data_IF_726936110989
#
_entry.id   IF_726936110989
#
_cell.length_a   1.000
_cell.length_b   1.000
_cell.length_c   1.000
_cell.angle_alpha   90.00
_cell.angle_beta   90.00
_cell.angle_gamma   90.00
#
_symmetry.space_group_name_H-M   'P 1'
#
loop_
_entity.id
_entity.type
_entity.pdbx_description
1 polymer ?
#
# COMPACT_ATOMS: atom_id res chain seq x y z
N UNK A 1 5.38 0.12 -26.57
CA UNK A 1 6.21 1.62 -25.42
C UNK A 1 5.16 2.39 -24.80
N UNK A 2 4.34 2.57 -24.62
CA UNK A 2 3.72 2.91 -23.39
C UNK A 2 3.95 2.33 -22.74
N UNK A 3 3.76 1.47 -22.05
CA UNK A 3 4.53 0.29 -20.91
C UNK A 3 5.59 0.77 -20.57
N UNK A 4 6.75 1.06 -21.45
CA UNK A 4 7.73 1.47 -20.87
C UNK A 4 7.92 3.19 -20.26
N UNK A 5 7.27 3.74 -20.67
CA UNK A 5 6.36 5.20 -19.64
C UNK A 5 6.09 4.88 -18.54
N UNK A 6 5.05 3.66 -18.29
CA UNK A 6 4.05 3.50 -17.48
C UNK A 6 4.85 3.26 -16.16
N UNK A 7 5.95 2.58 -16.61
CA UNK A 7 6.55 1.49 -15.62
C UNK A 7 7.84 2.80 -15.20
N UNK A 8 7.96 3.97 -15.55
CA UNK A 8 8.96 4.60 -15.09
C UNK A 8 8.27 6.04 -14.16
N UNK A 9 6.89 6.32 -14.37
CA UNK A 9 6.31 6.81 -13.79
C UNK A 9 6.50 6.59 -11.95
N UNK A 10 6.34 5.52 -11.93
CA UNK A 10 6.78 4.93 -10.38
C UNK A 10 8.15 5.95 -9.56
N UNK A 11 9.20 6.08 -10.70
CA UNK A 11 10.54 6.69 -9.93
C UNK A 11 10.46 8.33 -10.01
N UNK A 12 9.30 8.85 -10.55
CA UNK A 12 9.40 10.08 -10.30
C UNK A 12 8.99 10.91 -9.49
N UNK A 13 10.56 11.25 -8.25
CA UNK A 13 10.08 11.65 -6.98
C UNK A 13 9.99 12.84 -7.07
N UNK A 14 10.00 13.73 -5.74
CA UNK A 14 9.89 14.99 -5.29
C UNK A 14 10.19 15.78 -6.49
N UNK A 15 11.23 15.72 -6.99
CA UNK A 15 12.21 16.38 -8.44
C UNK A 15 11.23 16.99 -9.36
N UNK A 16 10.29 15.89 -9.75
CA UNK A 16 9.77 15.74 -10.62
C UNK A 16 10.30 15.30 -11.99
N UNK A 17 11.22 14.83 -12.06
CA UNK A 17 12.47 14.52 -12.85
C UNK A 17 12.77 13.14 -12.73
N UNK A 18 13.13 11.68 -13.96
CA UNK A 18 13.62 10.88 -13.66
C UNK A 18 14.40 10.93 -15.16
N UNK A 19 15.66 10.95 -14.86
CA UNK A 19 16.39 10.98 -15.66
C UNK A 19 17.08 9.00 -16.26
N UNK A 20 17.16 9.09 -17.17
CA UNK A 20 17.33 7.86 -18.25
C UNK A 20 18.55 7.71 -18.74
N UNK A 21 19.24 7.00 -18.74
CA UNK A 21 20.75 6.91 -19.22
C UNK A 21 20.78 6.34 -20.34
N UNK A 22 22.07 6.47 -21.17
CA UNK A 22 22.07 5.92 -22.63
C UNK A 22 21.69 4.54 -22.17
N UNK A 23 22.29 3.50 -21.49
CA UNK A 23 22.46 2.30 -20.93
C UNK A 23 21.03 1.82 -20.87
N UNK A 24 20.23 2.50 -20.33
CA UNK A 24 18.56 2.31 -19.60
C UNK A 24 17.86 2.40 -21.07
N UNK A 25 18.07 3.50 -21.94
CA UNK A 25 17.57 3.33 -23.50
C UNK A 25 18.02 2.34 -24.22
N UNK A 26 19.26 1.72 -23.97
CA UNK A 26 19.82 0.40 -25.21
C UNK A 26 19.28 -0.78 -24.41
N UNK A 27 18.81 -0.81 -23.05
CA UNK A 27 18.37 -1.92 -23.08
C UNK A 27 16.58 -1.94 -23.65
N UNK A 28 15.92 -1.25 -23.65
CA UNK A 28 14.86 -0.94 -24.45
C UNK A 28 15.10 -1.68 -25.97
N UNK A 29 13.37 -2.22 -26.46
CA UNK A 29 13.34 -2.39 -27.62
C UNK A 29 13.49 -1.05 -28.94
N UNK A 30 14.36 -1.28 -29.75
CA UNK A 30 15.11 0.08 -30.20
C UNK A 30 13.96 0.90 -31.38
N UNK A 31 13.19 -0.09 -31.79
CA UNK A 31 11.94 0.45 -32.42
C UNK A 31 10.91 1.15 -31.68
N UNK A 32 10.76 1.02 -30.53
CA UNK A 32 9.97 1.22 -29.15
C UNK A 32 10.25 2.75 -29.20
N UNK A 33 11.73 2.79 -28.80
CA UNK A 33 12.33 4.35 -28.23
C UNK A 33 12.62 4.86 -29.41
N UNK A 34 12.53 4.63 -30.97
CA UNK A 34 12.31 5.28 -31.74
C UNK A 34 11.11 6.16 -31.69
N UNK A 35 10.13 5.26 -31.69
CA UNK A 35 8.74 6.04 -31.81
C UNK A 35 8.62 6.66 -30.30
N UNK A 36 9.48 6.46 -29.48
CA UNK A 36 8.90 7.61 -28.51
C UNK A 36 9.61 8.61 -28.35
N UNK A 37 10.70 8.79 -29.39
CA UNK A 37 11.53 10.10 -29.84
C UNK A 37 10.37 10.92 -30.91
N UNK A 38 10.02 9.67 -31.48
CA UNK A 38 9.12 10.42 -32.92
C UNK A 38 8.02 11.55 -32.33
N UNK A 39 7.32 10.56 -31.18
CA UNK A 39 5.98 10.91 -30.17
C UNK A 39 6.24 12.68 -29.36
N UNK A 40 7.86 12.36 -29.32
CA UNK A 40 8.16 13.43 -28.14
C UNK A 40 8.19 13.32 -26.87
N UNK A 41 7.86 11.76 -26.83
CA UNK A 41 7.50 11.25 -24.98
C UNK A 41 9.13 11.15 -24.67
N UNK A 42 9.94 11.44 -25.08
CA UNK A 42 11.42 11.52 -24.60
C UNK A 42 12.22 12.39 -25.04
N UNK A 43 11.99 13.59 -23.71
CA UNK A 43 13.36 14.27 -24.55
C UNK A 43 14.71 14.60 -23.73
N UNK A 44 15.65 15.01 -24.30
CA UNK A 44 17.29 15.24 -23.86
C UNK A 44 17.06 16.08 -22.59
N UNK A 45 18.16 15.46 -21.65
CA UNK A 45 18.12 16.65 -20.22
C UNK A 45 19.23 16.60 -20.09
N UNK A 46 19.72 17.74 -19.81
CA UNK A 46 21.12 18.03 -19.31
C UNK A 46 22.51 16.68 -19.22
N UNK A 47 23.42 17.05 -20.05
CA UNK A 47 24.13 15.85 -20.21
C UNK A 47 24.43 15.72 -18.25
N UNK A 48 25.41 14.10 -18.50
CA UNK A 48 25.98 13.20 -17.15
C UNK A 48 26.73 14.26 -16.69
N UNK A 49 27.19 14.93 -15.35
CA UNK A 49 28.04 15.45 -14.81
C UNK A 49 29.10 14.28 -13.97
N UNK A 50 28.57 13.08 -13.74
CA UNK A 50 29.07 12.02 -13.29
C UNK A 50 28.37 11.02 -13.93
N UNK A 51 29.74 10.32 -14.09
CA UNK A 51 29.04 8.80 -14.44
C UNK A 51 30.37 7.24 -14.17
N UNK A 52 30.06 6.33 -14.62
CA UNK A 52 30.51 5.26 -13.85
C UNK A 52 31.99 5.60 -14.63
N UNK A 53 33.10 4.77 -14.04
CA UNK A 53 34.52 4.95 -14.70
C UNK A 53 34.92 3.30 -15.17
N UNK A 54 34.49 3.39 -16.49
CA UNK A 54 35.31 2.29 -17.52
C UNK A 54 36.43 1.69 -17.63
N UNK A 55 37.24 2.58 -16.96
CA UNK A 55 38.96 2.46 -16.51
C UNK A 55 39.35 1.20 -15.70
N UNK A 56 38.71 1.22 -14.87
CA UNK A 56 38.66 0.28 -13.37
C UNK A 56 37.76 -1.06 -13.36
N UNK A 57 37.98 -1.91 -12.96
CA UNK A 57 36.71 -2.73 -12.05
C UNK A 57 35.95 -2.37 -11.28
N UNK A 58 36.68 -1.61 -10.43
CA UNK A 58 35.22 -0.80 -9.27
C UNK A 58 34.25 0.10 -9.73
N UNK A 59 34.02 0.14 -11.29
CA UNK A 59 32.91 0.85 -11.42
C UNK A 59 32.89 2.36 -10.44
N UNK A 60 33.27 3.23 -10.45
CA UNK A 60 33.75 4.07 -9.64
C UNK A 60 32.83 5.50 -10.18
N UNK A 61 31.93 6.06 -9.49
CA UNK A 61 31.35 7.25 -9.84
C UNK A 61 32.13 8.11 -9.59
N UNK A 62 32.77 8.85 -11.17
CA UNK A 62 33.52 9.90 -11.27
C UNK A 62 33.14 11.18 -11.78
N UNK A 63 33.19 12.78 -11.25
CA UNK A 63 32.80 13.71 -11.66
C UNK A 63 33.51 14.24 -13.50
N UNK A 64 32.61 14.36 -14.09
CA UNK A 64 32.70 14.49 -15.99
C UNK A 64 33.91 16.09 -15.66
N UNK A 65 34.85 16.19 -16.78
CA UNK A 65 35.73 17.62 -16.92
C UNK A 65 35.26 17.64 -17.83
N UNK A 66 34.96 18.80 -18.53
CA UNK A 66 34.87 19.12 -20.04
C UNK A 66 35.60 20.42 -20.18
N UNK A 67 36.96 19.95 -21.40
CA UNK A 67 37.96 20.78 -21.60
C UNK A 67 37.42 21.41 -22.96
N UNK A 68 36.78 22.90 -22.97
CA UNK A 68 36.38 23.49 -24.43
C UNK A 68 37.15 23.47 -25.29
N UNK A 69 36.82 23.89 -26.72
CA UNK A 69 37.80 23.86 -27.92
C UNK A 69 38.46 25.08 -27.48
N UNK A 70 39.65 25.01 -27.52
CA UNK A 70 40.70 26.08 -27.56
C UNK A 70 42.16 25.67 -28.36
N UNK A 71 42.65 27.10 -29.05
CA UNK A 71 43.54 27.31 -29.89
C UNK A 71 43.36 26.23 -30.92
N UNK A 72 42.59 25.90 -31.77
CA UNK A 72 42.50 24.57 -32.68
C UNK A 72 42.25 23.43 -31.97
N UNK A 73 42.08 23.10 -30.88
CA UNK A 73 42.59 21.95 -30.21
C UNK A 73 40.77 21.21 -29.96
N UNK A 74 40.33 19.98 -30.20
CA UNK A 74 39.31 19.42 -30.04
C UNK A 74 38.66 19.63 -28.52
N UNK A 75 37.48 19.59 -28.01
CA UNK A 75 37.02 19.48 -27.08
C UNK A 75 37.61 18.26 -26.15
N UNK A 76 37.49 18.48 -25.55
CA UNK A 76 37.83 17.28 -24.37
C UNK A 76 37.23 17.20 -23.33
N UNK A 77 36.53 15.89 -22.89
CA UNK A 77 35.76 15.57 -21.73
C UNK A 77 36.58 13.89 -21.53
N UNK A 78 36.49 14.05 -20.01
CA UNK A 78 37.54 12.70 -19.45
C UNK A 78 36.52 13.18 -17.88
N UNK A 79 36.98 11.96 -17.23
CA UNK A 79 36.81 11.88 -16.11
C UNK A 79 38.82 11.31 -15.31
N UNK A 80 38.39 11.95 -14.53
CA UNK A 80 40.15 11.40 -13.60
C UNK A 80 39.69 9.89 -12.38
N UNK A 81 40.63 9.35 -12.60
CA UNK A 81 40.66 8.62 -11.89
C UNK A 81 41.15 8.73 -10.10
N UNK A 82 40.97 9.37 -9.05
CA UNK A 82 41.19 9.89 -8.05
C UNK A 82 41.70 8.38 -7.26
N UNK A 83 41.61 6.69 -7.39
CA UNK A 83 41.27 6.03 -6.52
C UNK A 83 42.55 5.12 -6.74
N UNK A 84 43.28 5.02 -7.69
CA UNK A 84 43.61 4.32 -8.84
C UNK A 84 44.97 5.30 -9.39
N UNK A 85 46.45 4.99 -8.78
CA UNK A 85 47.21 5.58 -9.23
C UNK A 85 48.02 5.31 -11.18
N UNK A 86 47.21 4.08 -11.60
CA UNK A 86 47.38 3.10 -12.36
C UNK A 86 46.42 3.63 -14.14
N UNK A 87 45.27 4.34 -13.16
CA UNK A 87 44.46 4.61 -14.51
C UNK A 87 44.76 5.63 -14.79
N UNK A 88 44.55 6.56 -14.38
CA UNK A 88 45.03 7.97 -14.76
C UNK A 88 43.44 9.11 -15.13
N UNK A 89 43.57 9.10 -16.76
CA UNK A 89 42.08 10.16 -17.17
C UNK A 89 42.02 9.04 -18.00
N UNK A 90 40.59 9.16 -18.37
CA UNK A 90 39.56 7.92 -19.09
C UNK A 90 38.95 9.74 -20.09
N UNK A 91 39.17 9.08 -21.33
CA UNK A 91 38.56 10.30 -22.16
C UNK A 91 36.87 9.07 -22.25
N UNK A 92 35.97 10.40 -22.49
CA UNK A 92 34.25 9.76 -22.46
C UNK A 92 33.90 10.46 -23.61
N UNK A 93 32.99 10.16 -24.65
CA UNK A 93 32.49 10.37 -25.88
C UNK A 93 31.22 11.18 -25.60
N UNK A 94 31.18 12.05 -25.88
CA UNK A 94 29.70 12.73 -26.10
C UNK A 94 28.35 12.16 -25.44
N UNK A 95 28.61 10.90 -26.59
CA UNK A 95 27.46 10.29 -26.56
C UNK A 95 26.88 9.60 -24.86
N UNK A 96 27.93 9.09 -24.26
CA UNK A 96 28.29 8.56 -23.11
C UNK A 96 27.61 9.51 -21.84
N UNK A 97 27.39 10.83 -22.18
CA UNK A 97 26.70 11.85 -21.46
C UNK A 97 25.60 11.98 -22.00
N UNK A 98 25.06 11.37 -22.82
CA UNK A 98 23.59 11.44 -23.10
C UNK A 98 22.58 10.63 -21.86
N UNK A 99 21.42 11.75 -21.89
CA UNK A 99 20.53 11.45 -20.41
C UNK A 99 19.33 12.12 -21.34
N UNK A 100 18.20 11.40 -20.96
CA UNK A 100 16.97 11.55 -21.43
C UNK A 100 16.07 11.70 -20.44
N UNK A 101 14.85 12.05 -20.24
CA UNK A 101 13.49 12.35 -19.21
C UNK A 101 12.68 12.24 -20.20
N UNK A 102 11.91 11.56 -19.19
CA UNK A 102 9.97 11.57 -19.60
C UNK A 102 9.62 12.66 -19.84
N UNK A 103 9.25 13.17 -21.08
CA UNK A 103 8.38 14.33 -21.34
C UNK A 103 6.56 14.22 -20.69
N UNK A 104 6.50 14.39 -19.32
CA UNK A 104 5.34 14.14 -18.92
C UNK A 104 4.37 15.23 -19.42
N UNK A 105 4.42 15.94 -19.73
CA UNK A 105 3.47 17.49 -19.87
C UNK A 105 3.37 16.93 -21.23
N UNK A 106 3.98 16.62 -22.44
CA UNK A 106 3.58 15.53 -23.50
C UNK A 106 2.86 14.44 -23.66
N UNK A 107 2.72 13.33 -22.46
CA UNK A 107 2.37 12.26 -22.19
C UNK A 107 0.73 12.92 -22.19
N UNK A 108 0.91 13.64 -21.02
CA UNK A 108 -0.31 14.08 -20.38
C UNK A 108 -1.46 14.80 -21.29
N UNK A 109 -0.22 15.58 -22.31
CA UNK A 109 -1.10 16.18 -23.24
C UNK A 109 -1.80 15.00 -24.62
N UNK A 110 -1.45 13.76 -24.66
CA UNK A 110 -2.14 12.88 -25.03
C UNK A 110 -2.94 12.16 -24.91
N UNK A 111 -3.15 12.03 -23.81
CA UNK A 111 -4.10 11.35 -22.54
C UNK A 111 -5.49 12.06 -22.42
N UNK A 112 -5.18 13.56 -22.40
CA UNK A 112 -6.38 14.05 -22.72
C UNK A 112 -6.76 14.30 -23.79
N UNK A 113 -6.07 14.50 -24.98
CA UNK A 113 -6.78 13.97 -26.08
C UNK A 113 -7.18 12.58 -26.36
N UNK A 114 -7.20 12.00 -25.68
CA UNK A 114 -7.78 10.32 -25.75
C UNK A 114 -8.78 10.43 -25.03
N UNK A 115 -9.12 11.27 -23.93
CA UNK A 115 -10.20 11.30 -23.00
C UNK A 115 -11.16 12.23 -24.10
N UNK A 116 -10.86 12.80 -24.87
CA UNK A 116 -12.06 13.68 -25.85
C UNK A 116 -11.77 14.86 -24.64
N UNK A 117 -10.91 15.38 -24.58
CA UNK A 117 -11.15 16.84 -23.37
C UNK A 117 -10.67 17.93 -24.10
N UNK A 118 -10.81 18.35 -24.71
CA UNK A 118 -10.77 19.93 -25.85
C UNK A 118 -10.07 20.88 -24.45
N UNK A 119 -9.10 20.31 -23.84
CA UNK A 119 -8.44 21.35 -23.12
C UNK A 119 -7.01 20.91 -22.52
N UNK A 120 -6.34 22.42 -23.05
CA UNK A 120 -4.55 22.40 -22.62
C UNK A 120 -4.60 21.88 -21.08
N UNK A 121 -3.51 20.21 -20.66
CA UNK A 121 -3.41 20.32 -19.19
C UNK A 121 -2.79 21.43 -18.45
N UNK A 122 -3.27 21.48 -17.57
CA UNK A 122 -3.01 21.96 -16.30
C UNK A 122 -1.96 21.88 -15.52
N UNK A 123 -0.69 21.93 -15.22
CA UNK A 123 0.43 21.45 -13.96
C UNK A 123 -0.33 21.86 -12.78
N UNK A 124 -0.71 21.05 -11.81
CA UNK A 124 -0.75 21.20 -10.75
C UNK A 124 0.19 21.42 -9.53
N UNK A 125 1.03 20.09 -9.97
CA UNK A 125 2.32 19.44 -9.25
C UNK A 125 3.10 18.95 -10.10
N UNK A 126 3.93 19.75 -10.69
CA UNK A 126 5.62 19.49 -11.49
C UNK A 126 5.81 18.10 -11.85
N UNK A 127 5.49 18.12 -12.59
CA UNK A 127 5.44 16.70 -12.99
C UNK A 127 5.07 15.41 -12.67
N UNK A 128 3.56 15.72 -11.43
CA UNK A 128 3.23 14.46 -10.71
C UNK A 128 1.97 14.79 -10.90
N UNK A 129 1.28 15.90 -11.18
CA UNK A 129 -0.33 16.27 -11.46
C UNK A 129 -0.54 16.90 -11.99
N UNK A 130 -1.54 16.59 -12.79
CA UNK A 130 -1.75 17.28 -14.28
C UNK A 130 -3.92 17.09 -14.47
N UNK A 131 -4.34 18.56 -14.16
CA UNK A 131 -6.12 18.69 -14.64
C UNK A 131 -6.01 17.92 -15.76
N UNK A 132 -6.60 17.45 -16.44
CA UNK A 132 -6.64 17.07 -18.16
C UNK A 132 -8.24 17.82 -18.43
N UNK A 133 -9.15 18.48 -17.57
CA UNK A 133 -9.78 19.16 -18.15
C UNK A 133 -11.56 18.64 -17.61
N UNK A 134 -12.43 18.59 -17.88
CA UNK A 134 -14.00 18.12 -17.22
C UNK A 134 -14.20 17.47 -18.24
N UNK A 135 -14.93 16.13 -17.95
CA UNK A 135 -15.79 15.17 -18.82
C UNK A 135 -17.00 15.17 -17.94
N UNK A 136 -18.28 15.08 -18.81
CA UNK A 136 -19.56 14.29 -18.64
C UNK A 136 -19.80 12.85 -18.68
N UNK A 137 -19.78 12.39 -17.62
CA UNK A 137 -19.86 11.00 -17.07
C UNK A 137 -20.76 10.55 -16.46
N UNK A 138 -21.27 9.88 -16.51
CA UNK A 138 -22.89 9.14 -15.99
C UNK A 138 -23.57 10.41 -15.82
N UNK A 139 -23.96 11.20 -16.62
CA UNK A 139 -24.53 12.94 -16.47
C UNK A 139 -24.01 13.54 -15.21
N UNK A 140 -22.94 13.85 -14.57
CA UNK A 140 -22.63 14.16 -13.85
C UNK A 140 -21.04 14.99 -14.19
N UNK A 141 -20.78 16.46 -14.09
CA UNK A 141 -19.50 16.51 -14.87
C UNK A 141 -18.15 16.27 -13.61
N UNK A 142 -17.45 16.03 -13.66
CA UNK A 142 -16.43 15.33 -12.89
C UNK A 142 -14.70 15.82 -13.80
N UNK A 143 -13.82 16.03 -12.53
CA UNK A 143 -12.67 16.49 -13.22
C UNK A 143 -11.67 15.76 -12.85
N UNK A 144 -11.31 15.84 -14.28
CA UNK A 144 -10.45 14.27 -14.76
C UNK A 144 -8.81 15.10 -14.22
N UNK A 145 -8.02 14.33 -13.77
CA UNK A 145 -6.59 14.39 -13.07
C UNK A 145 -6.18 13.36 -13.41
N UNK A 146 -4.66 13.57 -13.75
CA UNK A 146 -3.79 12.77 -13.93
C UNK A 146 -2.91 12.85 -12.80
N UNK A 147 -2.21 11.73 -12.74
CA UNK A 147 -0.98 11.39 -11.31
C UNK A 147 -0.26 10.88 -11.32
N UNK A 148 1.28 10.78 -11.56
CA UNK A 148 2.26 9.96 -11.84
C UNK A 148 2.38 9.05 -10.94
N UNK A 149 2.21 9.02 -9.34
CA UNK A 149 2.00 7.58 -8.61
C UNK A 149 1.48 7.92 -7.04
N UNK A 150 1.52 6.97 -6.34
CA UNK A 150 0.21 7.02 -5.60
C UNK A 150 1.21 7.83 -4.41
N UNK A 151 2.91 7.85 -4.19
CA UNK A 151 3.20 9.09 -3.67
C UNK A 151 2.91 10.71 -3.75
N UNK A 152 2.87 10.80 -4.73
CA UNK A 152 2.12 12.31 -5.41
C UNK A 152 0.89 12.33 -5.05
N UNK A 153 0.01 11.23 -5.30
CA UNK A 153 -1.39 11.34 -4.94
C UNK A 153 -1.89 11.75 -3.71
N UNK A 154 -1.07 11.05 -2.76
CA UNK A 154 -1.20 11.31 -1.27
C UNK A 154 -0.67 12.31 -0.58
N UNK A 155 0.68 12.92 -1.29
CA UNK A 155 1.11 14.12 -0.64
C UNK A 155 -0.17 15.27 -1.35
N UNK A 156 -0.65 15.21 -2.66
CA UNK A 156 -1.58 16.44 -2.83
C UNK A 156 -3.04 16.31 -2.31
N UNK A 157 -3.22 15.08 -1.65
CA UNK A 157 -4.57 14.67 -1.24
C UNK A 157 -4.48 15.60 0.50
N UNK A 158 -2.93 15.23 0.47
CA UNK A 158 -2.96 15.85 1.84
C UNK A 158 -2.56 17.26 2.16
N UNK A 159 -1.80 17.37 1.62
CA UNK A 159 -2.46 19.36 1.09
C UNK A 159 -3.28 19.89 0.76
N UNK A 160 -4.66 19.27 0.67
CA UNK A 160 -6.05 19.77 -0.14
C UNK A 160 -5.93 20.42 -1.35
N UNK A 161 -4.97 19.73 -2.14
CA UNK A 161 -4.74 20.39 -3.62
C UNK A 161 -6.06 20.18 -4.14
N UNK A 162 -7.03 18.96 -4.13
CA UNK A 162 -7.55 18.60 -4.85
C UNK A 162 -9.32 18.96 -4.73
N UNK A 163 -9.10 19.63 -3.86
CA UNK A 163 -10.81 20.45 -2.61
C UNK A 163 -11.68 21.15 -3.79
N UNK A 164 -10.38 21.56 -4.64
CA UNK A 164 -11.19 23.03 -5.75
C UNK A 164 -12.39 21.94 -6.52
N UNK A 165 -11.74 20.98 -6.91
CA UNK A 165 -12.29 19.94 -8.13
C UNK A 165 -13.86 19.49 -7.86
N UNK A 166 -14.18 19.98 -8.80
CA UNK A 166 -15.63 18.90 -9.06
C UNK A 166 -15.89 17.46 -9.26
N UNK A 167 -15.99 16.88 -8.19
CA UNK A 167 -16.07 14.98 -8.29
C UNK A 167 -15.08 14.74 -9.04
N UNK A 168 -13.86 14.92 -8.81
CA UNK A 168 -12.95 14.45 -9.34
C UNK A 168 -12.49 13.08 -9.37
N UNK A 169 -12.04 12.45 -10.47
CA UNK A 169 -11.56 11.30 -10.33
C UNK A 169 -9.88 11.21 -11.10
N UNK A 170 -9.13 10.34 -10.21
CA UNK A 170 -7.55 9.99 -10.83
C UNK A 170 -7.24 9.05 -11.39
N UNK A 171 -6.42 9.48 -12.34
CA UNK A 171 -5.82 8.47 -13.57
C UNK A 171 -4.48 8.54 -12.92
N UNK A 172 -3.92 7.04 -12.07
CA UNK A 172 -2.78 7.12 -11.86
C UNK A 172 -2.02 5.96 -12.75
N UNK A 173 -0.88 6.31 -13.45
CA UNK A 173 0.15 5.70 -13.63
C UNK A 173 0.66 4.53 -12.89
N UNK A 174 1.02 4.32 -12.03
CA UNK A 174 2.20 3.81 -11.25
C UNK A 174 0.50 2.59 -10.65
N UNK A 175 0.86 1.18 -10.97
CA UNK A 175 0.40 0.33 -10.25
C UNK A 175 0.11 0.89 -8.71
N UNK A 176 -1.93 0.52 -8.59
CA UNK A 176 -2.42 0.68 -7.65
C UNK A 176 -2.64 -0.49 -6.22
N UNK A 177 -1.15 -0.32 -5.87
CA UNK A 177 -0.57 -1.88 -4.76
C UNK A 177 -1.40 -1.47 -3.17
N UNK A 178 -1.52 -0.22 -3.50
CA UNK A 178 -2.34 0.17 -2.07
C UNK A 178 -3.11 1.41 -1.96
N UNK A 179 -4.18 0.66 -2.07
CA UNK A 179 -5.93 2.20 -2.46
C UNK A 179 -5.77 2.60 -1.08
N UNK A 180 -5.46 4.21 -0.84
CA UNK A 180 -5.91 4.85 -0.40
C UNK A 180 -7.58 4.95 -0.25
N UNK A 181 -8.40 5.38 0.30
CA UNK A 181 -9.96 5.75 -0.20
C UNK A 181 -10.46 7.07 0.23
N UNK A 182 -10.43 7.59 -1.00
CA UNK A 182 -10.60 9.21 -0.52
C UNK A 182 -11.80 8.98 -0.60
N UNK A 183 -12.21 10.88 0.42
CA UNK A 183 -13.39 10.95 0.93
C UNK A 183 -14.27 11.55 0.06
N UNK A 184 -13.56 12.01 -1.18
CA UNK A 184 -14.54 12.66 -2.56
C UNK A 184 -13.75 12.10 -3.79
N UNK A 185 -14.04 11.42 -4.92
CA UNK A 185 -13.57 11.48 -6.04
C UNK A 185 -13.02 9.45 -6.10
N UNK A 186 -12.88 8.90 -7.65
CA UNK A 186 -12.60 7.94 -7.88
C UNK A 186 -10.91 7.94 -8.13
N UNK A 187 -10.02 6.62 -7.61
CA UNK A 187 -8.86 6.75 -7.96
C UNK A 187 -9.12 5.20 -8.89
N UNK A 188 -8.41 5.66 -10.13
CA UNK A 188 -7.89 4.26 -11.41
C UNK A 188 -7.09 4.43 -11.69
N UNK A 189 -6.61 3.51 -12.18
CA UNK A 189 -5.33 2.49 -12.42
C UNK A 189 -5.82 3.11 -14.19
N UNK A 190 -4.53 3.77 -14.79
CA UNK A 190 -4.18 3.93 -15.86
C UNK A 190 -4.29 2.80 -17.20
N UNK A 191 -3.20 2.45 -16.29
CA UNK A 191 -3.16 0.77 -17.04
C UNK A 191 -3.86 0.13 -17.48
N UNK A 192 -5.22 0.00 -16.67
CA UNK A 192 -6.64 -0.56 -16.81
C UNK A 192 -7.20 -0.25 -17.91
N UNK A 193 -6.95 1.20 -17.86
CA UNK A 193 -8.14 1.65 -18.58
C UNK A 193 -7.73 2.29 -19.90
N UNK A 194 -6.14 2.04 -20.08
CA UNK A 194 -5.66 1.98 -21.82
C UNK A 194 -5.76 1.29 -22.45
N UNK A 195 -6.04 1.47 -23.48
CA UNK A 195 -6.34 0.54 -24.45
C UNK A 195 -5.35 1.30 -25.90
N UNK A 196 -4.26 0.53 -25.89
CA UNK A 196 -2.99 0.56 -27.17
C UNK A 196 -3.86 0.10 -28.91
N UNK A 197 -4.35 0.57 -29.81
CA UNK A 197 -4.89 0.02 -30.62
C UNK A 197 -3.73 -0.28 -31.48
N UNK A 198 -2.32 0.62 -31.84
CA UNK A 198 -1.47 0.68 -32.28
C UNK A 198 -0.38 1.33 -31.84
N UNK A 199 0.79 1.36 -32.22
CA UNK A 199 1.83 2.05 -31.20
C UNK A 199 1.92 3.27 -31.17
N UNK A 200 1.39 3.83 -31.65
CA UNK A 200 1.38 5.46 -32.05
C UNK A 200 0.55 6.11 -31.24
N UNK A 201 -1.05 5.50 -31.03
CA UNK A 201 -1.84 5.73 -30.52
C UNK A 201 -2.41 5.47 -29.42
N UNK A 202 -2.77 6.02 -28.58
CA UNK A 202 -3.36 5.60 -27.26
C UNK A 202 -5.09 6.22 -27.14
N UNK A 203 -5.78 5.31 -26.47
CA UNK A 203 -7.35 5.53 -26.69
C UNK A 203 -7.57 4.97 -25.02
N UNK A 204 -8.63 4.88 -24.70
CA UNK A 204 -9.32 4.65 -23.65
C UNK A 204 -10.61 3.64 -23.68
N UNK A 205 -10.59 2.65 -22.92
CA UNK A 205 -11.83 1.98 -22.62
C UNK A 205 -12.35 2.85 -21.57
N UNK A 206 -13.78 3.54 -22.48
CA UNK A 206 -14.54 4.51 -22.50
C UNK A 206 -16.01 3.51 -21.10
N UNK A 207 -15.94 2.79 -21.62
CA UNK A 207 -17.35 1.41 -21.12
C UNK A 207 -16.50 1.15 -19.74
N UNK A 208 -15.26 0.83 -19.64
CA UNK A 208 -14.75 0.66 -18.48
C UNK A 208 -14.53 1.11 -17.17
N UNK A 209 -14.20 2.99 -18.17
CA UNK A 209 -14.24 4.16 -17.11
C UNK A 209 -15.59 4.18 -16.26
N UNK A 210 -16.71 4.33 -17.47
CA UNK A 210 -18.32 4.59 -16.79
C UNK A 210 -18.12 3.46 -15.70
N UNK A 211 -17.95 2.43 -15.96
CA UNK A 211 -18.16 1.23 -15.05
C UNK A 211 -17.66 1.49 -13.80
N UNK A 212 -16.00 1.57 -13.70
CA UNK A 212 -15.48 2.19 -12.26
C UNK A 212 -15.99 3.40 -11.74
N UNK A 213 -16.39 4.20 -12.35
CA UNK A 213 -17.02 5.40 -11.72
C UNK A 213 -18.22 5.13 -11.13
N UNK A 214 -18.64 4.56 -11.99
CA UNK A 214 -20.44 4.38 -11.21
C UNK A 214 -20.14 3.56 -9.79
N UNK A 215 -19.26 2.37 -10.19
CA UNK A 215 -19.12 1.63 -8.95
C UNK A 215 -18.39 2.76 -7.48
N UNK A 216 -17.35 3.48 -7.88
CA UNK A 216 -16.99 4.26 -7.35
C UNK A 216 -18.06 5.04 -6.47
N UNK A 217 -19.48 6.08 -7.56
CA UNK A 217 -20.44 6.45 -7.09
C UNK A 217 -21.34 5.56 -6.13
N UNK A 218 -21.59 4.51 -6.30
CA UNK A 218 -22.31 3.34 -5.70
C UNK A 218 -21.72 3.56 -4.10
N UNK A 219 -20.73 3.27 -4.31
CA UNK A 219 -19.91 3.03 -3.09
C UNK A 219 -19.68 4.36 -1.96
N UNK A 220 -19.58 5.48 -2.38
CA UNK A 220 -19.63 6.62 -1.52
C UNK A 220 -21.19 7.31 -1.67
N UNK A 221 -22.07 6.81 -2.29
CA UNK A 221 -23.46 7.32 -2.10
C UNK A 221 -23.91 5.77 -1.11
N UNK A 222 -23.39 4.79 -0.52
CA UNK A 222 -24.09 3.77 0.28
C UNK A 222 -23.16 4.31 1.65
N UNK A 223 -21.81 5.36 1.94
CA UNK A 223 -21.60 5.84 3.05
C UNK A 223 -22.02 6.99 3.62
N UNK A 224 -22.39 7.57 2.23
CA UNK A 224 -23.38 8.80 2.98
C UNK A 224 -24.46 8.67 3.46
N UNK A 225 -25.45 7.39 2.99
CA UNK A 225 -26.34 7.07 3.18
C UNK A 225 -26.24 6.29 4.69
N UNK A 226 -25.34 5.64 4.72
CA UNK A 226 -25.08 5.04 6.28
C UNK A 226 -25.05 5.50 7.41
N UNK A 227 -24.36 7.31 7.12
CA UNK A 227 -23.81 8.00 7.81
C UNK A 227 -22.26 7.77 8.63
N UNK A 228 -21.91 6.56 8.30
CA UNK A 228 -20.18 5.73 8.68
C UNK A 228 -19.48 6.03 7.60
N UNK A 229 -18.65 6.87 7.53
CA UNK A 229 -17.59 7.23 6.98
C UNK A 229 -16.83 5.74 6.71
N UNK A 230 -16.00 5.69 5.44
CA UNK A 230 -14.80 4.65 5.48
C UNK A 230 -13.43 4.76 5.87
N UNK A 231 -13.36 6.30 5.96
CA UNK A 231 -12.50 6.53 7.66
C UNK A 231 -12.83 6.36 8.79
N UNK A 232 -14.15 5.32 9.45
CA UNK A 232 -14.33 5.24 10.51
C UNK A 232 -14.19 3.36 10.51
N UNK A 233 -13.41 2.51 8.90
CA UNK A 233 -13.17 1.52 9.58
C UNK A 233 -11.76 1.38 9.70
N UNK A 234 -11.42 0.00 10.75
CA UNK A 234 -10.61 -0.05 11.03
C UNK A 234 -9.88 -1.14 10.50
N UNK A 235 -8.90 -0.81 10.15
CA UNK A 235 -7.87 -1.87 8.74
C UNK A 235 -6.39 -2.60 9.20
N UNK A 236 -6.10 -3.45 9.06
CA UNK A 236 -4.92 -4.26 9.72
C UNK A 236 -5.08 -5.08 8.89
N UNK A 237 -4.71 -4.79 7.02
CA UNK A 237 -4.30 -6.19 5.86
C UNK A 237 -3.13 -5.99 6.02
N UNK A 238 -3.05 -7.09 5.35
CA UNK A 238 -1.95 -7.50 4.78
C UNK A 238 -1.73 -7.55 3.19
N UNK A 239 -0.98 -6.19 2.38
CA UNK A 239 -1.24 -6.42 0.57
C UNK A 239 0.40 -6.57 -0.06
N UNK A 240 0.45 -8.22 -0.44
CA UNK A 240 1.69 -8.46 -0.76
C UNK A 240 2.87 -8.29 0.28
N UNK A 241 4.12 -7.20 0.34
CA UNK A 241 4.87 -6.92 1.05
C UNK A 241 4.59 -5.68 2.14
N UNK A 242 3.57 -5.34 1.58
CA UNK A 242 3.51 -4.17 2.53
C UNK A 242 1.45 -4.40 3.38
N UNK A 243 1.91 -3.52 4.37
CA UNK A 243 0.67 -3.79 5.43
C UNK A 243 -0.21 -2.06 5.19
N UNK A 244 -1.58 -2.66 4.77
CA UNK A 244 -2.39 -1.06 5.38
C UNK A 244 -3.14 -1.11 6.69
N UNK A 245 -2.88 -0.20 7.26
CA UNK A 245 -3.09 0.46 8.55
C UNK A 245 -4.07 1.58 8.59
N UNK A 246 -5.00 1.01 8.85
CA UNK A 246 -6.06 1.79 9.17
C UNK A 246 -6.76 2.27 10.79
N UNK A 247 -6.50 3.57 11.29
CA UNK A 247 -7.69 3.47 12.49
C UNK A 247 -7.11 4.87 13.13
N UNK A 248 -8.84 5.46 13.13
CA UNK A 248 -9.47 6.89 13.45
C UNK A 248 -9.15 7.84 12.21
N UNK A 249 -10.09 7.03 10.74
CA UNK A 249 -9.33 7.89 9.79
C UNK A 249 -8.02 8.43 9.17
N UNK A 250 -7.33 7.79 9.67
CA UNK A 250 -5.73 7.57 9.28
C UNK A 250 -5.22 6.75 9.40
N UNK A 251 -4.56 6.57 7.46
CA UNK A 251 -4.36 5.43 7.12
C UNK A 251 -2.52 5.44 6.79
N UNK A 252 -2.08 4.14 7.60
CA UNK A 252 -0.56 4.63 7.27
C UNK A 252 -0.30 2.84 6.79
N UNK A 253 1.15 3.24 5.75
CA UNK A 253 1.55 1.68 5.64
C UNK A 253 2.78 1.09 5.83
N UNK A 254 3.04 -0.27 6.54
CA UNK A 254 4.41 -0.38 6.73
C UNK A 254 4.90 -1.65 6.15
N UNK A 255 5.87 -1.99 5.99
CA UNK A 255 6.75 -3.36 5.43
C UNK A 255 6.50 -4.50 6.21
N UNK A 256 6.63 -5.30 5.40
CA UNK A 256 5.95 -6.64 6.38
C UNK A 256 7.45 -6.89 7.22
N UNK A 257 6.22 -7.54 8.55
CA UNK A 257 7.22 -7.79 9.59
C UNK A 257 6.07 -9.35 10.10
N UNK A 258 6.75 -10.11 10.66
CA UNK A 258 6.33 -10.98 11.60
C UNK A 258 5.47 -10.36 13.02
N UNK A 259 5.53 -9.07 13.31
CA UNK A 259 5.05 -8.91 14.22
C UNK A 259 3.27 -8.32 14.13
N UNK A 260 4.27 -7.33 12.71
CA UNK A 260 2.71 -6.99 12.19
C UNK A 260 1.38 -8.11 11.81
N UNK A 261 1.63 -9.26 11.51
CA UNK A 261 1.47 -10.46 11.30
C UNK A 261 0.46 -11.06 12.31
N UNK A 262 1.41 -11.08 13.39
CA UNK A 262 0.57 -11.60 14.65
C UNK A 262 -0.43 -10.71 15.11
N UNK A 263 -0.06 -9.80 15.40
CA UNK A 263 -1.47 -8.51 15.43
C UNK A 263 -2.24 -8.59 14.56
N UNK A 264 -2.26 -8.89 13.68
CA UNK A 264 -4.00 -9.17 12.41
C UNK A 264 -4.04 -10.69 13.09
N UNK A 265 -3.73 -11.48 13.30
CA UNK A 265 -3.75 -12.91 14.14
C UNK A 265 -5.40 -12.32 15.40
N UNK A 266 -4.30 -11.58 15.68
CA UNK A 266 -4.62 -11.14 17.16
C UNK A 266 -5.91 -10.19 16.92
N UNK A 267 -6.38 -9.05 16.17
CA UNK A 267 -7.27 -8.69 15.59
C UNK A 267 -8.49 -8.67 15.04
N UNK A 268 -8.29 -10.02 13.82
CA UNK A 268 -9.17 -11.09 13.49
C UNK A 268 -9.77 -11.53 14.54
N UNK A 269 -9.69 -11.81 15.77
CA UNK A 269 -10.49 -12.67 16.67
C UNK A 269 -10.10 -12.01 17.78
N UNK A 270 -10.35 -10.93 17.92
CA UNK A 270 -11.20 -9.99 19.23
C UNK A 270 -11.28 -11.14 20.67
N UNK A 271 -10.90 -10.62 21.53
CA UNK A 271 -10.90 -11.33 22.93
C UNK A 271 -10.66 -12.88 23.22
N UNK A 272 -10.03 -13.70 21.75
CA UNK A 272 -9.77 -14.91 21.84
C UNK A 272 -8.21 -14.95 22.35
N UNK A 273 -8.03 -16.10 23.15
CA UNK A 273 -6.26 -16.15 23.57
C UNK A 273 -5.95 -17.17 22.53
N UNK A 274 -4.69 -17.03 22.40
CA UNK A 274 -3.81 -17.59 21.44
C UNK A 274 -2.54 -18.31 22.28
N UNK A 275 -2.16 -19.91 22.75
CA UNK A 275 -0.87 -19.98 22.74
C UNK A 275 0.05 -19.83 22.28
N UNK A 276 1.18 -19.68 22.53
CA UNK A 276 2.39 -19.15 21.54
C UNK A 276 2.58 -19.75 20.77
N UNK A 277 2.55 -20.72 20.90
CA UNK A 277 2.92 -21.80 19.89
C UNK A 277 1.82 -22.11 18.47
N UNK A 278 0.95 -21.58 18.41
CA UNK A 278 -0.10 -21.67 17.59
C UNK A 278 -0.22 -20.40 16.94
N UNK A 279 0.26 -18.98 17.19
CA UNK A 279 0.78 -18.02 16.44
C UNK A 279 1.97 -17.91 15.99
N UNK A 280 3.05 -18.77 16.47
CA UNK A 280 4.05 -19.05 15.35
C UNK A 280 4.33 -20.15 14.47
N UNK A 281 2.91 -21.26 14.49
CA UNK A 281 2.95 -22.44 13.48
C UNK A 281 2.08 -21.69 12.28
N UNK A 282 1.41 -20.90 12.72
CA UNK A 282 0.58 -19.77 11.70
C UNK A 282 1.86 -19.21 10.80
N UNK A 283 2.73 -18.27 11.92
CA UNK A 283 3.62 -17.21 11.48
C UNK A 283 4.37 -18.00 10.09
N UNK A 284 4.91 -19.67 10.30
CA UNK A 284 5.82 -20.42 9.74
C UNK A 284 5.88 -20.76 8.56
N UNK A 285 3.93 -20.95 8.16
CA UNK A 285 3.53 -21.63 7.12
C UNK A 285 2.91 -20.06 5.98
N UNK A 286 3.96 -19.54 4.93
CA UNK A 286 3.29 -18.34 4.35
C UNK A 286 2.32 -18.90 3.13
N UNK A 287 1.21 -18.97 3.00
CA UNK A 287 0.90 -19.44 1.77
C UNK A 287 -0.35 -20.61 1.70
N UNK A 288 -0.48 -20.93 3.16
CA UNK A 288 -1.89 -21.59 3.24
C UNK A 288 -2.99 -20.69 3.94
N UNK A 289 -3.63 -20.56 3.42
CA UNK A 289 -5.03 -19.88 3.61
C UNK A 289 -5.91 -20.72 4.52
N UNK A 290 -6.31 -20.57 5.68
CA UNK A 290 -6.86 -22.06 6.39
C UNK A 290 -8.21 -21.61 6.28
N UNK A 291 -8.29 -22.23 5.78
CA UNK A 291 -10.02 -22.83 5.28
C UNK A 291 -10.24 -23.38 6.49
N UNK A 292 -11.07 -22.77 7.26
CA UNK A 292 -12.07 -23.58 8.12
C UNK A 292 -11.13 -24.98 9.16
N UNK A 293 -10.69 -25.13 9.73
CA UNK A 293 -10.02 -25.98 10.83
C UNK A 293 -11.35 -26.56 11.47
N UNK A 294 -12.11 -27.65 10.70
CA UNK A 294 -13.22 -28.18 10.73
C UNK A 294 -12.78 -29.54 10.09
N UNK A 295 -12.24 -30.12 10.87
CA UNK A 295 -13.14 -32.50 10.93
C UNK A 295 -12.12 -32.79 12.03
N UNK A 296 -13.65 -33.72 12.57
CA UNK A 296 -12.76 -34.24 13.40
C UNK A 296 -14.61 -34.46 14.50
N UNK A 297 -15.22 -35.18 13.40
CA UNK A 297 -16.26 -35.81 13.99
C UNK A 297 -17.63 -35.59 15.48
N UNK A 298 -18.56 -35.63 14.35
CA UNK A 298 -20.44 -35.56 14.77
C UNK A 298 -20.50 -36.26 16.00
N UNK A 299 -20.31 -35.08 17.65
CA UNK A 299 -21.55 -35.90 18.52
C UNK A 299 -21.13 -34.14 19.27
N UNK A 300 -20.40 -32.76 18.97
CA UNK A 300 -20.01 -31.56 19.74
C UNK A 300 -21.05 -30.72 19.25
N UNK A 301 -21.11 -30.40 18.59
CA UNK A 301 -21.66 -28.99 17.25
C UNK A 301 -22.72 -28.76 17.54
N UNK A 302 -24.19 -29.38 18.02
CA UNK A 302 -25.43 -28.52 19.06
C UNK A 302 -24.75 -28.36 20.11
N UNK A 303 -24.42 -28.87 20.70
CA UNK A 303 -24.26 -28.23 22.15
C UNK A 303 -23.55 -27.17 22.39
N UNK A 304 -22.08 -27.20 21.20
CA UNK A 304 -21.03 -25.72 21.25
C UNK A 304 -21.97 -24.70 20.61
N UNK A 305 -22.86 -25.06 19.71
CA UNK A 305 -23.44 -23.78 19.37
C UNK A 305 -24.81 -23.61 20.20
N UNK A 306 -24.76 -24.38 20.85
CA UNK A 306 -26.46 -23.53 21.96
C UNK A 306 -25.69 -22.96 23.25
N UNK A 307 -24.42 -23.47 23.53
CA UNK A 307 -23.66 -23.32 24.29
C UNK A 307 -23.23 -21.72 24.37
N UNK A 308 -22.82 -21.36 22.93
CA UNK A 308 -22.57 -19.80 22.27
C UNK A 308 -23.66 -19.07 22.22
N UNK A 309 -24.41 -19.43 22.05
CA UNK A 309 -26.17 -18.90 21.93
C UNK A 309 -25.90 -17.97 23.45
N UNK A 310 -26.07 -18.90 24.65
CA UNK A 310 -26.67 -19.26 25.30
C UNK A 310 -25.48 -17.92 26.04
N UNK A 311 -24.06 -17.79 25.90
CA UNK A 311 -23.40 -17.11 25.86
C UNK A 311 -23.75 -16.06 25.71
N UNK A 312 -24.10 -15.57 24.58
CA UNK A 312 -24.88 -14.82 23.74
C UNK A 312 -26.06 -13.79 24.69
N UNK A 313 -27.22 -14.60 24.88
CA UNK A 313 -27.87 -14.36 25.74
C UNK A 313 -27.61 -13.77 27.20
N UNK A 314 -26.92 -14.24 27.95
CA UNK A 314 -26.40 -13.88 29.02
C UNK A 314 -25.19 -12.39 28.86
N UNK A 315 -24.99 -11.87 27.97
CA UNK A 315 -24.70 -10.99 27.46
C UNK A 315 -25.53 -9.72 27.41
N UNK A 316 -26.43 -9.89 26.77
CA UNK A 316 -27.81 -9.30 26.85
C UNK A 316 -27.99 -8.89 28.05
N UNK A 317 -28.37 -9.79 28.63
CA UNK A 317 -29.35 -10.37 30.06
C UNK A 317 -28.11 -9.12 31.13
N UNK A 318 -27.12 -9.27 30.64
CA UNK A 318 -26.12 -8.45 31.78
C UNK A 318 -26.20 -7.09 31.06
N UNK A 319 -26.30 -6.58 30.04
CA UNK A 319 -26.33 -5.48 30.05
C UNK A 319 -27.74 -4.84 30.22
N UNK A 320 -28.69 -5.18 30.38
CA UNK A 320 -30.38 -4.92 30.54
C UNK A 320 -30.37 -4.83 32.64
N UNK A 321 -29.77 -5.74 32.74
CA UNK A 321 -29.24 -6.03 34.44
C UNK A 321 -28.41 -4.80 35.29
N UNK A 322 -27.24 -4.16 34.07
CA UNK A 322 -26.80 -2.94 34.13
C UNK A 322 -27.66 -1.66 34.09
N UNK A 323 -28.41 -1.69 33.29
CA UNK A 323 -29.45 -0.40 32.91
C UNK A 323 -30.18 -0.44 34.49
N UNK A 324 -30.44 -1.57 35.12
CA UNK A 324 -31.56 -1.68 36.22
C UNK A 324 -30.82 -1.55 37.63
N UNK A 325 -29.36 -2.10 37.46
CA UNK A 325 -28.81 -1.87 38.94
C UNK A 325 -29.08 -2.87 39.54
N UNK A 326 -29.80 -4.44 39.12
CA UNK A 326 -29.96 -5.55 39.51
C UNK A 326 -28.90 -6.57 39.93
N UNK A 327 -27.89 -6.19 41.02
CA UNK A 327 -26.55 -6.47 41.73
C UNK A 327 -26.78 -8.00 41.61
N UNK A 328 -28.12 -8.53 42.52
CA UNK A 328 -27.89 -9.85 42.67
C UNK A 328 -28.32 -10.88 41.43
N UNK A 329 -29.17 -10.16 40.38
CA UNK A 329 -29.14 -10.53 38.68
C UNK A 329 -27.97 -10.98 38.12
N UNK A 330 -26.81 -9.99 38.29
CA UNK A 330 -25.85 -10.16 37.63
C UNK A 330 -24.78 -10.77 38.27
N UNK A 331 -24.94 -10.96 39.37
CA UNK A 331 -23.87 -11.92 40.12
C UNK A 331 -24.44 -13.75 39.73
N UNK A 332 -25.66 -13.55 39.29
CA UNK A 332 -25.87 -15.29 38.81
C UNK A 332 -25.92 -15.02 37.39
N UNK A 333 -26.11 -14.55 36.95
CA UNK A 333 -25.19 -14.45 35.40
C UNK A 333 -24.10 -14.86 35.30
N UNK A 334 -23.61 -13.74 35.97
CA UNK A 334 -22.06 -14.29 35.66
C UNK A 334 -21.31 -15.68 36.62
N UNK A 335 -22.26 -16.16 37.17
CA UNK A 335 -21.98 -17.88 37.70
C UNK A 335 -22.07 -18.18 36.66
N UNK A 336 -22.99 -18.60 36.01
CA UNK A 336 -23.60 -19.23 34.79
C UNK A 336 -22.87 -19.23 33.85
N UNK A 337 -22.35 -17.97 33.22
CA UNK A 337 -20.88 -17.78 32.34
C UNK A 337 -20.16 -18.06 32.42
N UNK A 338 -19.31 -18.10 33.98
CA UNK A 338 -18.28 -18.59 34.26
C UNK A 338 -18.47 -20.93 34.07
N UNK A 339 -19.37 -21.05 34.48
CA UNK A 339 -20.09 -22.73 34.11
C UNK A 339 -20.34 -22.89 32.73
N UNK A 340 -20.27 -21.79 31.73
CA UNK A 340 -20.69 -22.71 30.59
C UNK A 340 -19.65 -22.71 29.57
N UNK A 341 -18.43 -21.31 30.04
CA UNK A 341 -17.34 -21.29 29.37
C UNK A 341 -15.87 -22.69 29.76
N UNK A 342 -16.49 -23.12 31.44
CA UNK A 342 -15.51 -23.94 31.74
C UNK A 342 -15.94 -25.44 31.24
N UNK A 343 -17.28 -25.59 30.49
CA UNK A 343 -18.12 -26.77 29.92
C UNK A 343 -17.46 -26.50 28.34
N UNK A 344 -17.56 -25.32 27.94
CA UNK A 344 -16.70 -24.94 26.77
C UNK A 344 -15.11 -25.41 26.56
N UNK A 345 -14.50 -24.92 27.02
CA UNK A 345 -13.36 -25.50 27.01
C UNK A 345 -13.00 -26.94 27.46
N UNK A 346 -13.75 -27.44 28.17
CA UNK A 346 -13.74 -29.17 28.12
C UNK A 346 -14.04 -30.18 26.71
N UNK A 347 -15.00 -29.10 26.41
CA UNK A 347 -16.16 -30.01 24.90
C UNK A 347 -14.71 -29.58 23.80
N UNK A 348 -14.62 -28.28 23.84
CA UNK A 348 -13.25 -28.01 22.41
C UNK A 348 -12.02 -28.57 23.03
N UNK A 349 -11.53 -28.90 23.77
CA UNK A 349 -10.47 -29.62 24.43
C UNK A 349 -9.81 -30.97 24.27
N UNK A 350 -10.21 -31.80 23.06
CA UNK A 350 -9.88 -32.93 22.34
C UNK A 350 -9.02 -32.90 21.02
N UNK A 351 -7.68 -31.76 21.23
CA UNK A 351 -7.22 -31.63 20.31
C UNK A 351 -5.77 -31.94 20.43
N UNK A 352 -5.17 -32.74 20.63
CA UNK A 352 -3.80 -33.08 20.86
C UNK A 352 -2.73 -33.00 21.42
N UNK A 353 -2.16 -33.68 22.44
CA UNK A 353 -1.06 -33.40 23.28
C UNK A 353 -0.13 -33.36 22.69
N UNK A 354 0.41 -31.91 22.17
CA UNK A 354 1.47 -31.34 22.08
C UNK A 354 2.86 -31.09 23.51
N UNK A 355 3.73 -32.34 23.20
CA UNK A 355 5.07 -32.43 24.09
C UNK A 355 5.07 -30.85 24.77
N UNK A 356 5.21 -30.97 26.02
CA UNK A 356 5.16 -29.15 26.42
C UNK A 356 6.97 -29.85 27.13
N UNK A 357 7.61 -28.78 26.00
CA UNK A 357 8.96 -28.45 26.71
C UNK A 357 8.57 -26.61 27.01
N UNK A 358 8.84 -26.59 28.31
CA UNK A 358 8.52 -25.17 29.16
C UNK A 358 9.62 -24.31 28.67
N UNK A 359 10.62 -24.68 28.99
CA UNK A 359 11.92 -24.00 27.96
C UNK A 359 11.90 -23.25 26.33
N UNK A 360 11.48 -24.39 25.58
CA UNK A 360 10.57 -23.50 24.17
C UNK A 360 9.41 -22.63 24.23
N UNK A 361 8.67 -22.98 24.80
CA UNK A 361 7.52 -22.28 24.97
C UNK A 361 8.03 -20.29 25.29
N UNK A 362 8.49 -20.36 26.59
CA UNK A 362 9.09 -19.37 26.95
C UNK A 362 9.82 -18.84 25.88
N UNK A 363 10.70 -19.16 25.61
CA UNK A 363 11.80 -18.65 24.16
C UNK A 363 10.97 -18.42 23.31
N UNK A 364 9.74 -19.11 22.49
CA UNK A 364 9.03 -18.38 21.74
C UNK A 364 8.11 -17.57 21.95
N UNK A 365 7.60 -16.95 23.46
CA UNK A 365 6.89 -15.75 23.86
C UNK A 365 7.65 -15.12 24.26
N UNK A 366 8.96 -15.01 24.32
CA UNK A 366 9.69 -14.07 24.25
C UNK A 366 10.07 -13.02 22.56
N UNK A 367 10.78 -14.54 22.09
CA UNK A 367 10.52 -14.14 20.66
C UNK A 367 9.22 -13.57 20.02
N UNK A 368 8.15 -13.65 19.86
CA UNK A 368 6.87 -12.91 19.74
C UNK A 368 6.76 -12.00 20.49
N UNK A 369 6.97 -11.76 21.50
CA UNK A 369 6.59 -10.49 22.39
C UNK A 369 7.91 -9.16 22.20
N UNK A 370 8.75 -9.65 21.46
CA UNK A 370 10.08 -8.73 21.13
C UNK A 370 9.43 -8.26 19.25
N UNK A 371 9.26 -9.51 18.57
CA UNK A 371 8.06 -8.98 17.56
C UNK A 371 7.28 -8.03 17.47
N UNK A 372 6.31 -8.19 18.40
CA UNK A 372 5.54 -7.19 18.65
C UNK A 372 5.80 -5.94 18.79
N UNK A 373 6.88 -6.03 20.03
CA UNK A 373 7.36 -4.96 20.70
C UNK A 373 8.07 -4.14 18.80
N UNK A 374 8.23 -4.61 18.32
CA UNK A 374 9.35 -3.86 17.61
C UNK A 374 8.44 -3.15 16.17
N UNK A 375 7.50 -3.93 16.39
CA UNK A 375 6.22 -3.75 15.63
C UNK A 375 5.77 -2.37 15.59
N UNK A 376 5.24 -2.55 17.21
CA UNK A 376 4.45 -1.25 17.92
C UNK A 376 5.73 -0.42 18.30
N UNK A 377 6.61 -0.34 17.92
CA UNK A 377 7.82 1.38 17.83
C UNK A 377 7.44 1.44 16.53
N UNK A 378 7.39 0.78 15.43
CA UNK A 378 7.43 1.11 13.84
C UNK A 378 5.83 1.89 13.86
N UNK A 379 4.57 1.26 14.28
CA UNK A 379 3.72 1.84 14.13
C UNK A 379 3.32 3.11 14.87
N UNK A 380 4.28 3.29 16.22
CA UNK A 380 4.46 4.21 16.95
C UNK A 380 5.04 5.70 16.09
N UNK A 381 6.29 5.87 15.53
CA UNK A 381 6.60 6.36 14.53
C UNK A 381 5.93 7.21 13.24
N UNK A 382 4.94 6.16 12.82
CA UNK A 382 3.76 6.40 11.47
C UNK A 382 2.48 7.10 12.17
N UNK A 383 2.22 6.40 13.19
CA UNK A 383 0.59 6.16 13.61
C UNK A 383 0.47 6.27 15.29
N UNK A 384 0.22 7.19 15.70
CA UNK A 384 0.29 7.33 16.93
C UNK A 384 -0.36 7.07 18.04
N UNK A 385 -1.74 7.49 17.49
CA UNK A 385 -3.32 6.77 18.07
C UNK A 385 -3.63 4.93 17.64
N UNK A 386 -3.26 4.51 16.70
CA UNK A 386 -3.38 3.25 16.78
C UNK A 386 -1.96 2.26 17.88
N UNK A 387 -0.87 3.33 17.68
CA UNK A 387 0.31 2.35 18.51
C UNK A 387 -0.39 2.07 20.18
N UNK A 388 -0.82 3.40 20.52
CA UNK A 388 -2.05 3.82 21.93
C UNK A 388 -2.66 2.88 21.88
N UNK A 389 -3.92 2.59 20.92
CA UNK A 389 -4.77 1.30 21.32
C UNK A 389 -4.16 0.07 21.24
N UNK A 390 -3.30 -0.17 20.11
CA UNK A 390 -2.48 -1.31 20.25
C UNK A 390 -2.28 -2.11 21.64
N UNK A 391 -1.25 -0.72 22.36
CA UNK A 391 -0.32 -0.99 23.18
C UNK A 391 -1.75 -1.49 24.62
N UNK A 392 -2.62 -0.92 24.49
CA UNK A 392 -3.39 -0.88 25.67
C UNK A 392 -4.41 -2.37 25.39
N UNK A 393 -4.79 -2.57 24.44
CA UNK A 393 -5.55 -3.18 23.87
C UNK A 393 -5.11 -4.97 23.90
N UNK A 394 -3.33 -5.23 23.54
CA UNK A 394 -2.73 -6.11 23.12
C UNK A 394 -2.19 -6.93 25.00
N UNK A 395 -2.42 -8.06 25.28
CA UNK A 395 -2.39 -8.84 25.76
C UNK A 395 -1.04 -9.51 26.03
N UNK A 396 0.30 -9.67 26.33
CA UNK A 396 1.14 -10.65 26.21
C UNK A 396 1.76 -11.34 27.47
N UNK A 397 2.08 -12.21 26.80
CA UNK A 397 2.68 -13.53 27.49
C UNK A 397 2.80 -14.97 26.93
N UNK A 398 2.64 -16.52 27.74
CA UNK A 398 2.84 -17.86 26.93
C UNK A 398 1.21 -17.73 26.24
N UNK A 399 -0.06 -17.29 26.82
CA UNK A 399 -1.05 -16.46 25.84
C UNK A 399 -1.23 -14.87 25.40
N UNK A 400 -1.41 -14.74 24.25
CA UNK A 400 -1.42 -13.50 23.52
C UNK A 400 -3.24 -13.40 23.06
N UNK A 401 -3.56 -12.54 23.61
CA UNK A 401 -4.88 -11.60 23.46
C UNK A 401 -5.10 -10.66 23.06
N UNK A 402 -5.98 -9.73 21.95
CA UNK A 402 -6.32 -8.44 21.94
C UNK A 402 -8.06 -8.57 22.51
N UNK A 403 -7.91 -7.58 23.43
CA UNK A 403 -9.00 -7.26 24.74
C UNK A 403 -8.88 -5.84 24.67
N UNK A 404 -9.59 -5.31 23.49
CA UNK A 404 -9.88 -3.98 23.65
C UNK A 404 -11.10 -2.90 24.40
N UNK A 405 -10.83 -2.13 25.45
CA UNK A 405 -12.31 -1.89 26.40
C UNK A 405 -13.68 -1.79 25.25
N UNK A 406 -13.42 -1.29 24.50
CA UNK A 406 -14.71 -0.92 23.27
C UNK A 406 -14.97 -2.01 22.32
N UNK A 407 -15.78 -2.13 21.78
CA UNK A 407 -15.81 -3.15 20.56
C UNK A 407 -15.50 -2.42 19.70
N UNK A 408 -14.19 -3.01 18.82
CA UNK A 408 -13.59 -2.11 17.56
C UNK A 408 -13.55 -3.60 16.67
N UNK A 409 -14.64 -3.40 15.28
CA UNK A 409 -14.61 -3.77 14.29
C UNK A 409 -13.09 -3.66 13.16
N UNK A 410 -12.33 -4.69 13.10
CA UNK A 410 -10.97 -5.04 12.08
C UNK A 410 -11.42 -5.56 10.39
N UNK A 411 -11.10 -4.60 9.79
CA UNK A 411 -10.57 -5.57 8.43
C UNK A 411 -9.35 -6.35 8.63
N UNK A 412 -9.33 -7.40 8.84
CA UNK A 412 -8.19 -8.29 9.00
C UNK A 412 -8.23 -9.20 7.53
N UNK A 413 -6.67 -9.78 7.93
CA UNK A 413 -6.76 -10.82 6.31
C UNK A 413 -6.36 -9.90 5.09
#
# INVERSE_FOLDING_TARGET
MFELILNRFAAIGREGTEILSSEVLAAWPQGEVAELKRLNLLKKAAPAKIIECTGCEEACLMPVNVYPTQDGRAARIFIACDKREDTGRILIEPSDLEQWQIDVGRFVSLLASALGADYVPDEIVLNQAYYLGTLTINRKRRSAIFVANNEALNSALEDGLFEQYSHPFFLVAADLHSFQEIKQGAILSLRQLLIFPDNDSLSFDCEMLEHLISKDDARNAAAKATGKNISDENIFRKEGQMWTLCYGGVTKYLKHSKGLLYISYLLGSPFQEYHVAELVKVAETPGKEVLSFSSGEVSTKETVANYRKRLTDIHNELAEADETEDLLLKKELLKEKQGLEKQLLQAVGMGGKLKKNPDETKRQANAVSEAITRSLKTIDKNHHSLWQHLLNAINRGEYLSYAPETDISWITI
#
